data_IF_343919073714
#
_entry.id   IF_343919073714
#
_cell.length_a   1.000
_cell.length_b   1.000
_cell.length_c   1.000
_cell.angle_alpha   90.00
_cell.angle_beta   90.00
_cell.angle_gamma   90.00
#
_symmetry.space_group_name_H-M   'P 1'
#
loop_
_entity.id
_entity.type
_entity.pdbx_description
1 polymer ?
#
# COMPACT_ATOMS: atom_id res chain seq x y z
N UNK A 1 44.19 31.77 -14.55
CA UNK A 1 42.51 31.81 -14.74
C UNK A 1 41.95 30.80 -15.49
N UNK A 2 41.84 30.81 -17.08
CA UNK A 2 41.36 29.27 -17.50
C UNK A 2 41.62 28.34 -17.33
N UNK A 3 42.97 27.62 -16.36
CA UNK A 3 43.04 26.26 -15.78
C UNK A 3 42.47 25.90 -14.49
N UNK A 4 42.13 27.34 -13.86
CA UNK A 4 41.83 26.92 -12.36
C UNK A 4 40.11 26.79 -12.79
N UNK A 5 39.73 27.28 -13.84
CA UNK A 5 38.32 27.28 -14.01
C UNK A 5 37.57 26.25 -14.55
N UNK A 6 38.86 25.19 -15.11
CA UNK A 6 38.62 24.31 -15.75
C UNK A 6 38.59 22.85 -14.62
N UNK A 7 39.44 23.43 -12.91
CA UNK A 7 39.66 22.07 -12.52
C UNK A 7 38.22 22.71 -11.65
N UNK A 8 37.49 23.46 -11.50
CA UNK A 8 36.01 23.60 -10.64
C UNK A 8 35.03 23.20 -11.17
N UNK A 9 35.37 22.94 -12.73
CA UNK A 9 34.16 22.73 -13.40
C UNK A 9 34.00 20.71 -13.17
N UNK A 10 35.46 20.61 -13.19
CA UNK A 10 35.88 18.89 -13.11
C UNK A 10 35.55 18.49 -11.89
N UNK A 11 35.49 19.03 -10.65
CA UNK A 11 34.30 19.00 -9.07
C UNK A 11 33.52 18.94 -9.20
N UNK A 12 32.62 19.89 -9.93
CA UNK A 12 31.11 19.86 -9.82
C UNK A 12 30.54 18.62 -10.71
N UNK A 13 31.35 18.25 -11.67
CA UNK A 13 30.78 17.12 -12.25
C UNK A 13 30.73 15.28 -11.41
N UNK A 14 31.43 15.63 -10.44
CA UNK A 14 31.92 14.46 -9.12
C UNK A 14 30.36 14.57 -8.76
N UNK A 15 29.67 15.29 -7.75
CA UNK A 15 28.42 15.69 -7.32
C UNK A 15 27.04 15.26 -7.92
N UNK A 16 27.28 15.16 -9.60
CA UNK A 16 26.30 14.09 -10.47
C UNK A 16 26.30 12.96 -10.54
N UNK A 17 26.94 12.07 -9.42
CA UNK A 17 26.26 10.76 -9.14
C UNK A 17 24.93 10.92 -8.34
N UNK A 18 24.10 10.24 -9.55
CA UNK A 18 22.67 10.00 -9.21
C UNK A 18 22.70 9.80 -7.84
N UNK A 19 21.52 10.04 -7.33
CA UNK A 19 21.51 9.78 -5.87
C UNK A 19 20.93 8.26 -5.76
N UNK A 20 22.27 7.09 -5.26
CA UNK A 20 21.83 6.08 -5.03
C UNK A 20 20.36 5.75 -4.09
N UNK A 21 19.47 5.24 -4.60
CA UNK A 21 18.19 4.86 -3.54
C UNK A 21 18.57 3.35 -2.99
N UNK A 22 18.06 3.19 -1.41
CA UNK A 22 18.16 1.94 -1.15
C UNK A 22 16.78 2.02 -0.40
N UNK A 23 16.44 0.40 -0.93
CA UNK A 23 15.10 -0.05 -0.07
C UNK A 23 15.31 -0.39 0.78
N UNK A 24 15.08 0.25 2.18
CA UNK A 24 15.32 -0.89 3.23
C UNK A 24 14.15 -1.58 3.98
N UNK A 25 14.03 -2.60 4.19
CA UNK A 25 12.88 -2.93 4.68
C UNK A 25 12.64 -2.44 6.24
N UNK A 26 11.24 -2.08 6.48
CA UNK A 26 11.37 -1.61 7.51
C UNK A 26 10.30 -2.50 8.87
N UNK A 27 9.64 -2.81 7.91
CA UNK A 27 8.68 -4.24 8.81
C UNK A 27 8.07 -5.09 7.44
N UNK A 28 7.67 -6.24 8.03
CA UNK A 28 6.14 -7.20 7.05
C UNK A 28 5.99 -7.76 8.58
N UNK A 29 4.56 -8.20 7.70
CA UNK A 29 3.42 -8.66 8.65
C UNK A 29 3.05 -10.57 8.29
N UNK A 30 3.21 -11.49 9.13
CA UNK A 30 3.35 -13.10 9.01
C UNK A 30 2.22 -13.26 7.61
N UNK A 31 2.40 -14.32 7.07
CA UNK A 31 1.95 -14.73 6.10
C UNK A 31 0.02 -15.37 6.16
N UNK A 32 -0.40 -14.87 7.47
CA UNK A 32 -1.51 -15.78 7.88
C UNK A 32 -2.94 -14.47 7.23
N UNK A 33 -2.56 -13.71 6.17
CA UNK A 33 -3.41 -12.75 5.91
C UNK A 33 -3.95 -12.95 4.42
N UNK A 34 -5.19 -13.45 4.48
CA UNK A 34 -5.81 -14.55 3.02
C UNK A 34 -6.04 -13.31 1.78
N UNK A 35 -4.86 -13.84 0.75
CA UNK A 35 -5.38 -13.24 -0.50
C UNK A 35 -5.06 -11.55 -0.38
N UNK A 36 -4.50 -10.40 0.23
CA UNK A 36 -4.18 -9.32 0.53
C UNK A 36 -4.51 -8.81 -0.68
N UNK A 37 -4.93 -8.20 -1.44
CA UNK A 37 -4.71 -7.06 -2.74
C UNK A 37 -4.44 -5.64 -2.77
N UNK A 38 -4.72 -4.57 -1.82
CA UNK A 38 -5.12 -3.38 -1.65
C UNK A 38 -4.57 -3.06 -0.06
N UNK A 39 -4.00 -2.17 0.01
CA UNK A 39 -3.63 -1.78 1.75
C UNK A 39 -3.61 -0.24 1.01
N UNK A 40 -4.64 0.52 2.25
CA UNK A 40 -4.72 2.23 2.18
C UNK A 40 -4.51 2.23 3.79
N UNK A 41 -3.85 3.45 4.10
CA UNK A 41 -4.10 4.23 5.31
C UNK A 41 -5.22 4.88 5.85
N UNK A 42 -6.03 4.80 6.75
CA UNK A 42 -7.07 5.61 7.28
C UNK A 42 -6.89 6.93 7.36
N UNK A 43 -7.56 7.65 8.00
CA UNK A 43 -7.72 9.10 7.79
C UNK A 43 -7.02 9.47 9.10
N UNK A 44 -6.98 8.76 10.57
CA UNK A 44 -6.22 9.21 11.49
C UNK A 44 -4.81 8.79 11.24
N UNK A 45 -4.20 7.83 10.18
CA UNK A 45 -2.93 7.66 10.14
C UNK A 45 -2.87 6.11 11.42
N UNK A 46 -3.80 6.07 11.96
CA UNK A 46 -4.02 4.83 13.47
C UNK A 46 -4.02 3.42 12.69
N UNK A 47 -4.69 3.15 11.18
CA UNK A 47 -4.86 1.86 10.54
C UNK A 47 -4.83 1.65 9.71
N UNK A 48 -4.08 0.76 9.25
CA UNK A 48 -4.33 0.06 7.74
C UNK A 48 -5.50 -0.48 7.59
N UNK A 49 -6.56 -0.31 6.44
CA UNK A 49 -7.35 -1.15 5.63
C UNK A 49 -6.28 -2.01 4.31
N UNK A 50 -6.94 -3.33 4.45
CA UNK A 50 -6.56 -4.01 3.57
C UNK A 50 -7.37 -5.13 3.26
N UNK A 51 -7.87 -5.13 1.66
CA UNK A 51 -9.04 -5.92 1.18
C UNK A 51 -8.35 -6.94 0.99
N UNK A 52 -9.42 -8.23 1.15
CA UNK A 52 -9.17 -9.17 1.58
C UNK A 52 -10.12 -9.90 0.07
N UNK A 53 -9.35 -10.69 -0.63
CA UNK A 53 -10.53 -11.55 -1.57
C UNK A 53 -10.59 -12.65 -1.24
N UNK A 54 -9.57 -13.34 -0.25
CA UNK A 54 -10.26 -14.69 0.73
C UNK A 54 -10.33 -16.23 -0.70
N UNK A 55 -11.05 -15.65 -1.45
CA UNK A 55 -11.57 -17.05 -2.70
C UNK A 55 -10.97 -16.26 -4.11
N UNK A 56 -11.24 -16.51 -5.08
CA UNK A 56 -11.36 -16.94 -6.11
C UNK A 56 -11.05 -15.28 -6.46
N UNK A 57 -10.43 -15.40 -7.41
CA UNK A 57 -9.68 -13.61 -8.18
C UNK A 57 -10.53 -12.89 -8.70
N UNK A 58 -11.29 -13.91 -9.17
CA UNK A 58 -12.73 -12.91 -9.94
C UNK A 58 -13.89 -13.71 -10.01
N UNK A 59 -13.98 -14.16 -9.08
CA UNK A 59 -15.35 -15.25 -8.65
C UNK A 59 -16.28 -14.00 -7.62
N UNK A 60 -17.56 -14.39 -7.64
CA UNK A 60 -18.70 -13.87 -6.80
C UNK A 60 -19.05 -15.00 -5.97
N UNK A 61 -17.88 -15.07 -4.73
CA UNK A 61 -18.33 -16.16 -4.03
C UNK A 61 -18.74 -15.52 -2.49
N UNK A 62 -18.56 -14.70 -2.30
CA UNK A 62 -18.75 -13.73 -1.01
C UNK A 62 -17.89 -14.00 0.46
N UNK A 63 -16.59 -14.21 -0.18
CA UNK A 63 -16.17 -14.97 1.00
C UNK A 63 -14.95 -13.85 0.95
N UNK A 64 -14.61 -12.90 0.09
CA UNK A 64 -14.06 -11.45 0.51
C UNK A 64 -14.83 -10.63 1.44
N UNK A 65 -13.52 -9.43 1.84
CA UNK A 65 -13.93 -8.93 2.69
C UNK A 65 -12.98 -7.31 3.16
N UNK A 66 -12.63 -6.63 4.05
CA UNK A 66 -11.74 -5.99 4.28
C UNK A 66 -11.20 -6.01 5.60
N UNK A 67 -10.03 -6.47 6.16
CA UNK A 67 -9.23 -5.96 7.27
C UNK A 67 -9.05 -4.70 7.90
N UNK A 68 -8.11 -5.03 8.80
CA UNK A 68 -7.85 -3.95 10.02
C UNK A 68 -5.83 -3.95 10.51
N UNK A 69 -5.19 -3.72 10.19
CA UNK A 69 -3.92 -3.45 10.86
C UNK A 69 -3.27 -2.16 11.24
N UNK A 70 -2.92 -2.35 12.20
CA UNK A 70 -1.89 -1.16 12.97
C UNK A 70 -0.55 -0.77 12.00
N UNK A 71 -0.25 0.35 11.43
CA UNK A 71 0.85 0.60 10.51
C UNK A 71 2.22 0.28 10.77
N UNK A 72 2.24 -0.96 12.36
CA UNK A 72 3.23 -1.45 12.11
C UNK A 72 3.50 -2.97 11.62
N UNK A 73 2.29 -3.46 11.00
CA UNK A 73 2.35 -4.60 10.58
C UNK A 73 1.69 -5.72 11.58
N UNK A 74 1.32 -5.12 12.86
CA UNK A 74 0.63 -5.94 13.55
C UNK A 74 -1.02 -5.78 13.84
N UNK A 75 -1.55 -6.91 14.84
CA UNK A 75 -2.94 -6.50 15.65
C UNK A 75 -3.88 -6.49 13.93
N UNK A 76 -3.51 -7.84 13.27
CA UNK A 76 -4.61 -7.86 11.70
C UNK A 76 -5.90 -8.74 12.77
N UNK A 77 -7.35 -7.93 12.58
CA UNK A 77 -8.68 -8.21 12.19
C UNK A 77 -9.04 -8.34 10.67
N UNK A 78 -8.95 -9.69 10.35
CA UNK A 78 -9.79 -10.28 9.51
C UNK A 78 -10.39 -9.94 8.35
N UNK A 79 -11.93 -9.89 10.15
CA UNK A 79 -13.45 -9.64 10.07
C UNK A 79 -13.81 -8.47 10.60
N UNK A 80 -13.35 -7.80 9.87
CA UNK A 80 -14.23 -5.76 9.98
C UNK A 80 -15.08 -5.59 9.17
N UNK A 81 -14.93 -6.53 7.78
CA UNK A 81 -15.87 -6.23 6.76
C UNK A 81 -15.80 -7.62 5.75
N UNK A 82 -17.10 -8.12 6.04
CA UNK A 82 -17.07 -9.67 5.14
C UNK A 82 -17.95 -9.60 4.34
N UNK A 83 -18.32 -10.81 3.39
CA UNK A 83 -19.64 -10.90 2.73
C UNK A 83 -19.22 -10.15 1.52
N UNK A 84 -17.80 -9.30 0.97
CA UNK A 84 -17.89 -8.71 -0.27
C UNK A 84 -17.31 -10.00 -1.54
N UNK A 85 -17.49 -9.86 -2.57
CA UNK A 85 -17.02 -10.94 -3.77
C UNK A 85 -15.63 -11.41 -3.98
N UNK A 86 -14.73 -9.87 -4.80
CA UNK A 86 -13.23 -10.11 -4.48
C UNK A 86 -12.79 -8.72 -4.69
N UNK A 87 -12.44 -8.09 -3.49
CA UNK A 87 -12.62 -6.59 -3.29
C UNK A 87 -11.01 -6.17 -3.73
N UNK A 88 -11.02 -5.14 -4.29
CA UNK A 88 -9.70 -4.78 -5.34
C UNK A 88 -9.38 -3.18 -4.21
N UNK A 89 -9.00 -2.42 -5.26
CA UNK A 89 -8.65 -1.45 -4.64
C UNK A 89 -9.92 -0.42 -3.85
N UNK A 90 -9.60 0.30 -2.52
CA UNK A 90 -10.09 1.02 -2.52
C UNK A 90 -9.61 2.72 -1.90
N UNK A 91 -10.82 3.31 -1.81
CA UNK A 91 -10.38 5.13 -2.14
C UNK A 91 -11.40 5.98 -0.51
N UNK A 92 -10.62 6.71 -0.04
CA UNK A 92 -11.46 7.44 1.08
C UNK A 92 -11.73 8.70 0.37
N UNK A 93 -13.17 8.70 1.14
CA UNK A 93 -13.77 10.68 0.42
C UNK A 93 -14.98 10.34 1.48
N UNK A 94 -14.36 11.84 2.12
CA UNK A 94 -14.61 12.22 3.25
C UNK A 94 -14.34 11.04 4.17
N UNK A 95 -15.48 10.62 5.74
CA UNK A 95 -15.81 9.97 6.56
C UNK A 95 -16.29 8.32 5.34
N UNK A 96 -16.54 8.20 4.26
CA UNK A 96 -16.60 7.23 3.61
C UNK A 96 -15.26 6.24 3.24
N UNK A 97 -15.47 5.07 2.77
CA UNK A 97 -14.48 4.19 2.67
C UNK A 97 -15.30 3.63 1.14
N UNK A 98 -14.90 3.72 0.08
CA UNK A 98 -15.35 3.24 -1.11
C UNK A 98 -14.22 2.03 -1.45
N UNK A 99 -14.70 0.50 -1.82
CA UNK A 99 -14.26 -0.81 -1.83
C UNK A 99 -14.82 -0.91 -3.40
N UNK A 100 -13.80 -0.67 -4.66
CA UNK A 100 -14.60 -1.78 -5.83
C UNK A 100 -14.04 -3.13 -5.67
N UNK A 101 -15.31 -3.43 -5.88
CA UNK A 101 -16.11 -5.41 -5.47
C UNK A 101 -16.08 -6.03 -6.48
N UNK A 102 -15.10 -5.98 -7.72
CA UNK A 102 -15.13 -6.40 -9.35
C UNK A 102 -16.17 -6.00 -9.92
N UNK A 103 -17.43 -5.91 -9.79
CA UNK A 103 -18.95 -5.76 -10.66
C UNK A 103 -19.29 -4.78 -10.11
N UNK A 104 -19.11 -4.01 -9.07
CA UNK A 104 -19.48 -3.08 -7.90
C UNK A 104 -18.66 -2.33 -7.25
N UNK A 105 -19.17 -1.29 -6.62
CA UNK A 105 -18.59 -0.30 -5.61
C UNK A 105 -19.19 -0.30 -4.40
N UNK A 106 -18.84 -0.70 -3.69
CA UNK A 106 -19.33 -0.92 -1.82
C UNK A 106 -18.77 0.23 -0.95
N UNK A 107 -20.16 1.00 0.08
CA UNK A 107 -19.45 2.31 1.00
C UNK A 107 -20.22 2.28 2.26
#
# INVERSE_FOLDING_TARGET
MKKLLCLFILTAAIDAAAQKHSLEKIWETDTTIAVPESVLLGPKNDILFVSLIDGGSWVADGKGGVGKMSPDGKKFNATWIEGLQAPKGMGIVGNRLFVADITEVVV
#
